data_IF_369120738716
#
_entry.id   IF_369120738716
#
_cell.length_a   1.000
_cell.length_b   1.000
_cell.length_c   1.000
_cell.angle_alpha   90.00
_cell.angle_beta   90.00
_cell.angle_gamma   90.00
#
_symmetry.space_group_name_H-M   'P 1'
#
loop_
_entity.id
_entity.type
_entity.pdbx_description
1 polymer ?
#
# COMPACT_ATOMS: atom_id res chain seq x y z
N UNK A 1 10.20 6.16 6.77
CA UNK A 1 9.75 7.55 5.75
C UNK A 1 10.21 6.75 4.52
N UNK A 2 9.48 5.88 3.99
CA UNK A 2 10.04 5.33 2.34
C UNK A 2 8.82 5.46 1.71
N UNK A 3 9.84 6.07 0.00
CA UNK A 3 8.42 6.01 -0.96
C UNK A 3 8.39 4.62 -1.31
N UNK A 4 6.75 4.49 -1.68
CA UNK A 4 6.06 3.12 -2.05
C UNK A 4 6.57 2.49 -3.06
N UNK A 5 7.26 3.48 -4.22
CA UNK A 5 8.00 2.76 -5.44
C UNK A 5 7.39 2.86 -7.05
N UNK A 6 5.99 3.91 -6.67
CA UNK A 6 4.85 4.26 -7.86
C UNK A 6 5.26 5.03 -8.79
N UNK A 7 5.51 6.18 -8.18
CA UNK A 7 6.39 7.25 -9.23
C UNK A 7 5.83 7.35 -10.90
N UNK A 8 5.12 6.54 -10.68
CA UNK A 8 4.02 7.29 -12.60
C UNK A 8 4.96 6.55 -13.22
N UNK A 9 5.34 6.84 -14.58
CA UNK A 9 6.16 5.85 -15.61
C UNK A 9 7.65 5.24 -15.28
N UNK A 10 7.90 5.92 -13.67
CA UNK A 10 9.26 5.57 -13.14
C UNK A 10 8.99 3.60 -12.68
N UNK A 11 7.84 3.16 -12.12
CA UNK A 11 7.75 1.69 -12.29
C UNK A 11 7.30 0.89 -13.21
N UNK A 12 7.24 1.51 -14.69
CA UNK A 12 7.78 0.95 -15.86
C UNK A 12 8.79 0.53 -16.49
N UNK A 13 10.01 1.89 -16.51
CA UNK A 13 11.15 2.19 -16.70
C UNK A 13 12.39 1.25 -15.53
N UNK A 14 11.65 1.35 -13.98
CA UNK A 14 12.72 0.88 -13.06
C UNK A 14 12.29 0.08 -12.54
N UNK A 15 11.40 -0.81 -13.41
CA UNK A 15 10.77 -2.04 -12.49
C UNK A 15 11.18 -2.48 -11.21
N UNK A 16 12.66 -3.05 -10.94
CA UNK A 16 13.35 -3.91 -10.55
C UNK A 16 13.13 -3.03 -9.01
N UNK A 17 13.88 -1.66 -9.16
CA UNK A 17 13.76 -0.28 -8.20
C UNK A 17 12.53 -0.36 -7.94
N UNK A 18 11.49 -0.32 -8.31
CA UNK A 18 10.16 0.09 -7.80
C UNK A 18 9.78 -1.03 -6.83
N UNK A 19 9.73 -2.26 -7.47
CA UNK A 19 9.43 -3.39 -6.41
C UNK A 19 10.03 -3.34 -5.12
N UNK A 20 11.36 -3.22 -5.69
CA UNK A 20 12.45 -3.34 -4.04
C UNK A 20 12.00 -1.91 -3.35
N UNK A 21 11.87 -0.67 -3.15
CA UNK A 21 11.31 -0.27 -2.95
C UNK A 21 10.16 -0.08 -1.68
N UNK A 22 9.04 -1.10 -2.86
CA UNK A 22 7.82 -1.28 -2.13
C UNK A 22 7.85 -2.50 -1.30
N UNK A 23 8.67 -3.33 -1.24
CA UNK A 23 8.86 -4.49 -0.66
C UNK A 23 10.01 -4.12 0.30
N UNK A 24 11.01 -3.10 0.70
CA UNK A 24 11.62 -2.69 1.35
C UNK A 24 10.20 -1.86 2.50
N UNK A 25 9.56 -0.68 2.42
CA UNK A 25 8.32 -0.16 2.82
C UNK A 25 7.44 -1.41 3.48
N UNK A 26 7.29 -2.27 2.74
CA UNK A 26 6.24 -3.63 3.37
C UNK A 26 7.12 -4.25 4.65
N UNK A 27 8.70 -4.71 4.22
CA UNK A 27 8.98 -5.05 5.62
C UNK A 27 8.79 -4.65 7.10
N UNK A 28 8.76 -3.61 7.13
CA UNK A 28 8.39 -2.83 8.54
C UNK A 28 6.72 -3.54 9.14
N UNK A 29 6.18 -3.32 8.21
CA UNK A 29 4.68 -3.48 8.17
C UNK A 29 4.65 -5.27 8.36
N UNK A 30 5.41 -6.19 8.19
CA UNK A 30 5.57 -7.62 8.55
C UNK A 30 5.82 -7.54 9.61
N UNK A 31 6.71 -7.36 9.70
CA UNK A 31 7.38 -6.91 11.34
C UNK A 31 6.59 -6.82 12.75
N UNK A 32 5.58 -5.84 12.45
CA UNK A 32 4.59 -5.22 13.28
C UNK A 32 3.07 -5.74 12.96
N UNK A 33 2.85 -7.07 12.06
CA UNK A 33 1.80 -7.31 12.38
C UNK A 33 0.74 -7.00 11.85
N UNK A 34 0.77 -5.77 11.13
CA UNK A 34 -0.91 -5.29 10.41
C UNK A 34 -1.29 -5.87 9.60
N UNK A 35 -2.66 -5.42 10.07
CA UNK A 35 -3.50 -6.06 9.35
C UNK A 35 -4.11 -5.62 8.05
N UNK A 36 -4.10 -3.76 8.36
CA UNK A 36 -4.03 -2.95 6.99
C UNK A 36 -3.18 -1.87 6.88
N UNK A 37 -2.67 -1.60 5.59
CA UNK A 37 -2.33 -0.40 5.21
C UNK A 37 -2.98 0.80 4.88
N UNK A 38 -2.76 2.11 4.91
CA UNK A 38 -3.51 2.85 4.64
C UNK A 38 -2.97 4.17 4.14
N UNK A 39 -3.41 4.91 3.37
CA UNK A 39 -3.03 5.82 2.59
C UNK A 39 -3.79 6.89 1.66
N UNK A 40 -3.35 8.06 1.21
CA UNK A 40 -4.02 9.24 0.52
C UNK A 40 -4.00 9.06 -1.42
N UNK A 41 -3.22 8.33 -1.25
CA UNK A 41 -2.62 8.29 -2.72
C UNK A 41 -3.13 6.41 -2.97
N UNK A 42 -3.97 6.45 -3.91
CA UNK A 42 -4.51 5.41 -4.60
C UNK A 42 -3.63 4.35 -5.66
N UNK A 43 -2.29 5.22 -6.26
CA UNK A 43 -1.65 5.01 -6.92
C UNK A 43 -0.29 4.02 -5.64
N UNK A 44 -0.02 4.47 -4.99
CA UNK A 44 0.90 4.15 -3.87
C UNK A 44 0.33 2.41 -3.22
N UNK A 45 -1.00 2.85 -2.90
CA UNK A 45 -1.54 1.74 -2.19
C UNK A 45 -1.65 0.42 -3.53
N UNK A 46 -2.67 0.55 -4.49
CA UNK A 46 -2.60 -0.56 -5.61
C UNK A 46 -0.93 -0.79 -6.01
N UNK A 47 0.01 -0.53 -5.84
CA UNK A 47 1.52 -0.84 -6.40
C UNK A 47 1.86 -1.98 -5.30
N UNK A 48 1.63 -1.65 -3.89
CA UNK A 48 1.72 -2.13 -2.71
C UNK A 48 1.04 -3.16 -2.37
N UNK A 49 -0.71 -3.25 -2.84
CA UNK A 49 -1.36 -4.31 -2.64
C UNK A 49 -0.77 -5.29 -3.94
N UNK A 50 -0.50 -4.99 -4.91
CA UNK A 50 0.21 -5.72 -6.21
C UNK A 50 1.46 -6.26 -5.54
N UNK A 51 2.33 -5.86 -4.67
CA UNK A 51 3.01 -6.96 -3.92
C UNK A 51 2.83 -7.60 -2.67
N UNK A 52 1.73 -7.59 -1.92
CA UNK A 52 1.38 -8.41 -0.89
C UNK A 52 0.81 -9.51 -1.66
N UNK A 53 -0.01 -9.29 -2.63
CA UNK A 53 -0.72 -10.78 -3.23
C UNK A 53 0.22 -11.18 -4.23
N UNK A 54 1.32 -11.14 -4.58
CA UNK A 54 1.85 -11.87 -5.03
C UNK A 54 2.97 -12.51 -3.63
N UNK A 55 3.06 -11.81 -2.76
CA UNK A 55 3.50 -12.47 -1.45
C UNK A 55 2.27 -13.41 -0.78
N UNK A 56 1.04 -13.66 -1.07
CA UNK A 56 0.44 -14.46 -0.57
C UNK A 56 0.52 -13.88 0.78
N UNK A 57 0.40 -12.41 1.03
CA UNK A 57 -0.07 -11.65 2.20
C UNK A 57 -1.59 -11.82 2.36
N UNK A 58 -2.23 -11.33 3.38
CA UNK A 58 -3.31 -11.34 4.11
C UNK A 58 -3.71 -9.70 4.36
N UNK A 59 -2.92 -8.88 4.52
CA UNK A 59 -2.95 -7.36 4.73
C UNK A 59 -3.56 -6.60 3.64
N UNK A 60 -4.30 -5.69 3.74
CA UNK A 60 -5.13 -5.12 3.44
C UNK A 60 -4.87 -3.86 3.01
N UNK A 61 -5.07 -3.41 1.61
CA UNK A 61 -4.65 -1.73 1.34
C UNK A 61 -6.46 -0.94 1.62
N UNK A 62 -6.21 0.15 2.48
CA UNK A 62 -7.55 1.03 1.88
C UNK A 62 -6.97 2.49 2.43
N UNK A 63 -7.90 3.09 1.03
CA UNK A 63 -7.38 4.72 1.31
C UNK A 63 -8.12 4.96 2.43
N UNK A 64 -7.88 6.65 2.90
CA UNK A 64 -8.10 7.17 3.92
C UNK A 64 -9.50 7.25 3.94
N UNK A 65 -10.63 8.17 2.97
CA UNK A 65 -11.64 8.15 2.84
C UNK A 65 -12.55 7.48 2.68
N UNK A 66 -12.26 5.61 2.58
CA UNK A 66 -12.90 4.84 3.03
C UNK A 66 -13.16 4.46 4.28
N UNK A 67 -11.94 4.85 5.68
CA UNK A 67 -12.09 4.73 6.58
C UNK A 67 -13.24 5.90 7.12
N UNK A 68 -12.95 6.97 6.38
CA UNK A 68 -13.66 8.15 7.11
C UNK A 68 -15.36 8.07 6.68
N UNK A 69 -15.64 7.40 5.42
CA UNK A 69 -16.79 6.97 4.69
C UNK A 69 -17.76 6.68 6.13
N UNK A 70 -17.01 5.36 5.86
CA UNK A 70 -17.91 3.94 7.08
C UNK A 70 -17.93 5.25 8.56
N UNK A 71 -17.22 5.60 8.63
CA UNK A 71 -17.29 6.62 10.49
C UNK A 71 -18.56 7.22 9.58
N UNK A 72 -18.87 8.05 8.98
CA UNK A 72 -19.39 8.83 8.78
C UNK A 72 -20.79 8.53 8.37
N UNK A 73 -21.28 7.43 7.86
CA UNK A 73 -22.43 6.56 7.71
C UNK A 73 -22.51 5.55 8.95
N UNK A 74 -21.76 5.44 9.95
CA UNK A 74 -22.26 4.69 11.31
C UNK A 74 -22.93 5.75 12.02
N UNK A 75 -22.88 6.96 11.73
CA UNK A 75 -23.46 8.22 12.67
C UNK A 75 -24.75 8.90 12.56
N UNK A 76 -25.15 8.37 11.35
CA UNK A 76 -26.37 8.77 10.21
C UNK A 76 -27.68 7.96 10.49
#
# INVERSE_FOLDING_TARGET
>A
DECCGFGGSFCVFEEAVSVKMGKDRLREHDANEVEYITGTDVSCLMHLEGILKRQGSNVKTLHIAEILNKQAHVRS
#
